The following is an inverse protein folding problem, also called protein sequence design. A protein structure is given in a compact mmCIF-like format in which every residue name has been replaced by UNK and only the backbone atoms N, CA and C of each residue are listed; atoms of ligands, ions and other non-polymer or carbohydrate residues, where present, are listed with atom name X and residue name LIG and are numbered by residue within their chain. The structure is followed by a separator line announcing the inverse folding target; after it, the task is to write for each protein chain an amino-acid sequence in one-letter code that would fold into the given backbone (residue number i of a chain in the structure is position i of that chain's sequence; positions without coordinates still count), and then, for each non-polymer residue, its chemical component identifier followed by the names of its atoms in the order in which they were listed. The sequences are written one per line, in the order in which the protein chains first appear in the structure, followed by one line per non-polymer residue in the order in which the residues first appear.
data_IF_887134367226
#
_entry.id   IF_887134367226
#
_cell.length_a   1.000
_cell.length_b   1.000
_cell.length_c   1.000
_cell.angle_alpha   90.00
_cell.angle_beta   90.00
_cell.angle_gamma   90.00
#
_symmetry.space_group_name_H-M   'P 1'
#
loop_
_entity.id
_entity.type
_entity.pdbx_description
1 polymer ?
#
# COMPACT_ATOMS: atom_id res chain seq x y z
N UNK A 1 -9.61 26.77 -5.13
CA UNK A 1 -9.27 26.19 -5.91
C UNK A 1 -8.43 24.75 -4.40
N UNK A 2 -8.74 23.94 -4.78
CA UNK A 2 -8.00 22.88 -3.59
C UNK A 2 -6.96 22.17 -4.71
N UNK A 3 -5.65 22.31 -4.32
CA UNK A 3 -4.65 21.26 -4.58
C UNK A 3 -4.24 19.97 -4.00
N UNK A 4 -4.27 19.08 -4.59
CA UNK A 4 -3.50 17.85 -4.06
C UNK A 4 -2.59 17.10 -4.15
N UNK A 5 -1.80 16.23 -3.29
CA UNK A 5 -0.56 15.69 -3.74
C UNK A 5 0.71 16.42 -3.63
N UNK A 6 0.90 17.52 -3.03
CA UNK A 6 1.85 18.63 -2.89
C UNK A 6 3.09 17.71 -1.87
N UNK A 7 3.96 16.90 -2.30
CA UNK A 7 5.26 16.51 -1.77
C UNK A 7 5.74 17.41 -0.74
N UNK A 8 5.94 16.90 0.30
CA UNK A 8 6.33 17.28 1.13
C UNK A 8 8.02 17.10 1.38
N UNK A 9 8.78 17.47 1.87
CA UNK A 9 10.26 16.60 2.47
C UNK A 9 10.19 17.41 3.67
N UNK A 10 9.93 16.81 4.72
CA UNK A 10 9.91 17.16 6.37
C UNK A 10 11.21 16.95 7.05
N UNK A 11 11.68 18.00 7.46
CA UNK A 11 12.89 17.70 8.46
C UNK A 11 12.70 18.35 9.69
N UNK A 12 12.28 17.55 10.43
CA UNK A 12 12.00 18.22 12.17
C UNK A 12 13.52 18.77 12.12
N UNK A 13 13.43 20.09 13.38
CA UNK A 13 14.69 20.00 14.18
C UNK A 13 14.76 18.93 15.29
N UNK A 14 16.16 18.62 15.20
CA UNK A 14 16.63 17.26 16.44
C UNK A 14 16.76 16.31 16.50
N UNK A 15 15.31 15.54 15.33
CA UNK A 15 15.53 14.61 14.86
C UNK A 15 15.93 13.61 13.63
N UNK A 16 16.57 13.28 13.18
CA UNK A 16 17.47 12.81 12.09
C UNK A 16 16.23 11.46 11.54
N UNK A 17 15.28 11.83 10.62
CA UNK A 17 13.98 10.98 10.06
C UNK A 17 14.64 10.33 8.82
N UNK A 18 16.00 10.41 8.40
CA UNK A 18 16.68 9.89 7.70
C UNK A 18 16.26 11.03 6.42
N UNK A 19 17.45 10.39 5.07
CA UNK A 19 17.11 11.44 4.02
C UNK A 19 16.08 10.81 2.97
N UNK A 20 15.25 11.71 3.27
CA UNK A 20 13.73 11.93 1.92
C UNK A 20 12.59 11.41 2.70
N UNK A 21 12.62 11.96 4.24
CA UNK A 21 10.74 12.00 3.99
C UNK A 21 9.96 12.32 3.93
N UNK A 22 8.92 12.00 3.02
CA UNK A 22 7.84 12.44 2.06
C UNK A 22 6.59 12.58 3.09
N UNK A 23 5.70 13.48 2.74
CA UNK A 23 4.47 13.62 3.37
C UNK A 23 3.64 14.95 2.27
N UNK A 24 2.37 13.85 1.58
CA UNK A 24 1.64 14.60 0.96
C UNK A 24 0.89 15.95 1.58
N UNK A 25 0.94 16.44 1.35
CA UNK A 25 0.25 17.90 1.59
C UNK A 25 -1.00 18.18 0.64
N UNK A 26 -2.35 18.71 1.42
CA UNK A 26 -3.65 19.09 0.51
C UNK A 26 -3.63 20.84 1.00
N UNK A 27 -3.39 21.85 -0.25
CA UNK A 27 -3.75 22.89 -0.09
C UNK A 27 -4.49 23.51 -0.51
N UNK A 28 -5.55 24.95 0.19
CA UNK A 28 -6.63 25.30 -0.22
C UNK A 28 -6.56 26.95 -0.34
N UNK A 29 -6.62 27.28 -1.84
CA UNK A 29 -6.61 29.02 -2.34
C UNK A 29 -7.67 28.99 -2.30
N UNK A 30 -8.43 30.73 -1.93
CA UNK A 30 -9.33 31.14 -2.47
C UNK A 30 -9.37 31.76 -3.94
N UNK A 31 -10.15 32.98 -4.25
CA UNK A 31 -10.38 33.18 -5.79
C UNK A 31 -9.04 33.92 -5.43
N UNK A 32 -8.56 34.56 -4.80
CA UNK A 32 -6.88 35.67 -5.00
C UNK A 32 -5.76 35.13 -4.81
N UNK A 33 -5.65 33.54 -4.88
CA UNK A 33 -4.44 32.89 -4.45
C UNK A 33 -3.83 32.52 -3.59
N UNK A 34 -4.79 33.52 -1.83
CA UNK A 34 -3.72 33.42 -0.85
C UNK A 34 -4.37 31.83 -0.14
N UNK A 35 -3.25 31.05 0.26
CA UNK A 35 -3.67 29.96 1.31
C UNK A 35 -4.69 30.19 2.10
N UNK A 36 -5.69 29.47 2.17
CA UNK A 36 -6.78 29.23 2.86
C UNK A 36 -7.04 28.17 3.70
N UNK A 37 -5.95 27.35 3.80
CA UNK A 37 -5.82 26.27 4.43
C UNK A 37 -4.81 25.10 3.59
N UNK A 38 -4.31 24.62 4.88
CA UNK A 38 -3.06 23.62 4.82
C UNK A 38 -2.96 22.27 5.74
N UNK A 39 -3.47 20.86 5.09
CA UNK A 39 -3.35 19.90 6.05
C UNK A 39 -2.57 19.13 5.31
N UNK A 40 -1.60 17.97 5.81
CA UNK A 40 -1.03 16.92 5.35
C UNK A 40 -2.73 16.14 5.22
N UNK A 41 -2.51 14.92 3.82
CA UNK A 41 -3.54 14.09 3.43
C UNK A 41 -3.84 13.02 3.89
N UNK A 42 -2.83 12.62 5.14
CA UNK A 42 -3.55 12.27 6.06
C UNK A 42 -3.97 12.37 7.55
N UNK A 43 -4.12 13.69 7.58
CA UNK A 43 -4.51 14.05 9.01
C UNK A 43 -5.96 14.55 8.73
N UNK A 44 -6.71 14.72 7.43
CA UNK A 44 -7.66 14.56 7.67
C UNK A 44 -8.88 13.76 7.24
N UNK A 45 -8.64 12.76 7.20
CA UNK A 45 -8.96 11.20 6.56
C UNK A 45 -8.81 10.43 7.95
N UNK A 46 -7.39 10.20 8.75
CA UNK A 46 -6.93 9.52 10.18
C UNK A 46 -7.20 9.91 11.10
N UNK A 47 -7.84 11.26 11.01
CA UNK A 47 -7.93 12.15 11.80
C UNK A 47 -9.52 12.41 12.52
N UNK A 48 -10.53 12.19 11.31
CA UNK A 48 -11.20 11.93 11.47
C UNK A 48 -12.32 10.80 11.75
N UNK A 49 -11.21 9.46 11.25
CA UNK A 49 -11.72 7.95 11.31
C UNK A 49 -11.04 8.09 13.02
N UNK A 50 -10.09 8.38 13.43
CA UNK A 50 -9.92 7.76 14.74
C UNK A 50 -10.71 8.61 15.93
N UNK A 51 -11.38 9.71 15.73
CA UNK A 51 -12.81 10.46 16.84
C UNK A 51 -14.04 9.19 16.60
N UNK A 52 -14.08 8.22 15.98
CA UNK A 52 -15.27 7.56 15.57
C UNK A 52 -15.45 6.40 15.90
N UNK A 53 -13.67 5.64 16.10
CA UNK A 53 -13.40 4.25 16.29
C UNK A 53 -13.26 4.03 17.92
N UNK A 54 -14.04 4.31 18.75
CA UNK A 54 -14.03 3.72 20.23
C UNK A 54 -13.23 2.45 20.65
N UNK A 55 -12.81 2.87 21.62
CA UNK A 55 -11.14 2.01 22.34
C UNK A 55 -11.45 0.46 21.81
N UNK A 56 -11.62 -0.40 20.78
CA UNK A 56 -11.79 -1.85 20.48
C UNK A 56 -10.47 -2.60 19.66
N UNK A 57 -9.92 -1.48 19.05
CA UNK A 57 -8.39 -2.07 18.41
C UNK A 57 -7.60 -2.71 18.99
N UNK A 58 -7.13 -3.61 19.09
CA UNK A 58 -5.64 -4.21 19.63
C UNK A 58 -4.26 -3.36 19.02
N UNK A 59 -4.39 -2.60 18.14
CA UNK A 59 -3.34 -1.96 17.76
C UNK A 59 -3.73 -0.27 18.27
N UNK A 60 -2.68 0.45 19.18
CA UNK A 60 -2.78 1.93 19.47
C UNK A 60 -2.66 2.56 18.39
N UNK A 61 -3.51 3.45 18.65
CA UNK A 61 -3.97 4.95 17.96
C UNK A 61 -2.45 5.62 17.26
N UNK A 62 -1.30 5.78 18.26
CA UNK A 62 -0.07 6.06 18.25
C UNK A 62 0.53 5.44 16.57
N UNK A 63 0.55 3.73 17.27
CA UNK A 63 1.08 3.07 16.33
C UNK A 63 0.33 2.77 14.61
N UNK A 64 -0.64 3.16 14.75
CA UNK A 64 -1.46 3.52 13.55
C UNK A 64 -1.32 4.72 12.75
N UNK A 65 -0.92 5.61 13.49
CA UNK A 65 -0.12 7.09 12.59
C UNK A 65 0.88 6.86 12.16
N UNK A 66 1.65 6.14 13.07
CA UNK A 66 3.08 6.04 12.56
C UNK A 66 3.12 5.06 10.99
N UNK A 67 2.13 3.65 11.45
CA UNK A 67 2.04 2.54 10.45
C UNK A 67 1.83 3.71 8.90
N UNK A 68 0.48 4.58 9.57
CA UNK A 68 -0.47 4.89 7.60
C UNK A 68 0.55 6.01 6.95
N UNK A 69 1.71 6.68 8.29
CA UNK A 69 2.36 7.61 7.73
C UNK A 69 3.85 6.96 6.67
N UNK A 70 4.35 5.75 6.88
CA UNK A 70 5.04 5.10 6.23
C UNK A 70 4.60 4.81 5.27
N UNK A 71 2.79 4.30 4.94
CA UNK A 71 2.21 3.67 3.86
C UNK A 71 2.53 4.76 2.90
N UNK A 72 1.74 6.12 3.41
CA UNK A 72 2.10 7.28 3.04
C UNK A 72 3.37 7.90 2.11
N UNK A 73 4.09 7.80 3.04
CA UNK A 73 5.62 7.88 2.55
C UNK A 73 6.11 6.88 1.16
N UNK A 74 5.59 5.62 1.32
CA UNK A 74 5.87 4.52 0.32
C UNK A 74 4.91 4.79 -1.10
N UNK A 75 3.43 5.16 -0.74
CA UNK A 75 3.00 5.88 -1.95
C UNK A 75 3.70 7.19 -2.77
N UNK A 76 3.99 8.15 -2.40
CA UNK A 76 4.87 9.33 -2.04
C UNK A 76 5.99 9.01 -3.14
N UNK A 77 6.68 8.28 -3.20
CA UNK A 77 8.21 7.25 -3.35
C UNK A 77 7.84 6.68 -4.45
N UNK A 78 6.74 6.04 -4.75
CA UNK A 78 6.03 5.97 -6.12
C UNK A 78 5.42 7.04 -7.35
N UNK A 79 4.76 7.73 -6.73
CA UNK A 79 4.52 9.45 -7.17
C UNK A 79 5.59 9.54 -7.99
N UNK A 80 6.38 9.64 -7.08
CA UNK A 80 8.12 10.63 -7.44
C UNK A 80 9.08 9.99 -8.45
N UNK A 81 8.87 8.44 -8.78
CA UNK A 81 9.72 7.58 -9.62
C UNK A 81 10.72 7.22 -8.33
N UNK A 82 10.92 7.50 -6.79
CA UNK A 82 12.11 7.66 -6.13
C UNK A 82 12.22 5.97 -5.78
N UNK A 83 12.97 5.16 -7.05
CA UNK A 83 13.72 3.96 -6.68
C UNK A 83 14.39 3.67 -5.38
N UNK A 84 15.27 5.17 -5.14
CA UNK A 84 15.96 4.67 -3.45
C UNK A 84 15.32 4.71 -2.73
N UNK A 85 14.76 5.49 -2.30
CA UNK A 85 13.37 5.53 -1.32
C UNK A 85 12.49 4.57 -0.95
N UNK A 86 12.10 3.73 -2.23
CA UNK A 86 11.51 2.84 -2.23
C UNK A 86 12.43 1.49 -2.07
N UNK A 87 13.64 1.14 -2.47
CA UNK A 87 14.01 0.35 -1.78
C UNK A 87 14.67 0.14 -0.69
N UNK A 88 14.50 1.22 0.27
CA UNK A 88 14.80 1.62 1.81
C UNK A 88 13.49 1.12 2.71
N UNK A 89 12.26 1.08 2.02
CA UNK A 89 11.04 0.26 2.68
C UNK A 89 11.18 -1.17 2.70
N UNK A 90 11.91 -1.75 1.49
CA UNK A 90 11.51 -3.03 1.47
C UNK A 90 13.16 -3.93 2.49
N UNK A 91 12.54 -4.95 3.16
CA UNK A 91 13.58 -6.02 3.39
C UNK A 91 14.46 -6.52 2.95
N UNK A 92 15.90 -7.03 3.20
CA UNK A 92 16.90 -7.53 2.07
C UNK A 92 15.76 -8.91 1.35
N UNK A 93 15.38 -9.20 1.95
CA UNK A 93 14.70 -10.98 1.86
C UNK A 93 13.33 -10.58 1.60
N UNK A 94 12.77 -9.67 1.48
CA UNK A 94 11.29 -9.14 1.59
C UNK A 94 10.77 -9.82 0.00
N UNK A 95 9.46 -10.83 0.31
CA UNK A 95 8.77 -11.19 -0.68
C UNK A 95 7.94 -10.89 -1.47
N UNK A 96 7.80 -10.65 -2.70
CA UNK A 96 6.65 -9.74 -3.28
C UNK A 96 5.98 -10.11 -4.56
N UNK A 97 5.01 -10.61 -3.86
CA UNK A 97 4.12 -11.35 -4.39
C UNK A 97 3.03 -10.74 -5.62
N UNK A 98 2.75 -10.80 -6.33
CA UNK A 98 2.11 -10.63 -7.81
C UNK A 98 0.93 -11.05 -8.57
N UNK A 99 -0.31 -10.67 -8.56
CA UNK A 99 -1.33 -11.71 -8.93
C UNK A 99 -1.47 -11.13 -10.37
N UNK A 100 -1.38 -12.27 -11.45
CA UNK A 100 -1.63 -11.55 -12.68
C UNK A 100 -3.19 -12.67 -13.36
N UNK A 101 -3.88 -11.85 -14.03
CA UNK A 101 -4.86 -12.50 -14.59
C UNK A 101 -4.49 -12.75 -15.60
N UNK A 102 -4.61 -14.67 -15.85
CA UNK A 102 -4.36 -15.63 -16.97
C UNK A 102 -5.86 -15.72 -17.69
N UNK A 103 -5.82 -16.40 -18.97
CA UNK A 103 -6.45 -17.12 -19.88
C UNK A 103 -5.92 -18.60 -19.58
N UNK A 104 -6.77 -19.38 -18.93
CA UNK A 104 -6.67 -20.93 -19.07
C UNK A 104 -7.99 -21.53 -20.24
N UNK A 105 -6.84 -21.57 -21.51
CA UNK A 105 -7.80 -22.58 -22.73
C UNK A 105 -7.92 -23.95 -21.77
N UNK A 106 -9.19 -24.84 -21.47
CA UNK A 106 -9.19 -26.11 -21.94
C UNK A 106 -9.60 -26.25 -22.84
N UNK A 107 -8.64 -27.62 -22.78
CA UNK A 107 -8.40 -28.66 -24.14
C UNK A 107 -9.41 -29.67 -23.76
N UNK A 108 -10.29 -29.59 -24.75
CA UNK A 108 -11.30 -30.68 -24.89
C UNK A 108 -12.44 -30.67 -24.96
N UNK A 109 -13.19 -29.28 -24.89
CA UNK A 109 -14.31 -29.06 -24.37
C UNK A 109 -14.63 -27.96 -26.18
N UNK A 110 -16.19 -28.59 -26.74
CA UNK A 110 -16.59 -27.17 -27.48
C UNK A 110 -16.53 -26.29 -27.73
N UNK A 111 -16.21 -25.48 -29.05
CA UNK A 111 -16.00 -23.83 -29.91
C UNK A 111 -16.71 -23.18 -28.77
N UNK A 112 -17.85 -23.61 -27.77
CA UNK A 112 -18.51 -22.16 -27.66
C UNK A 112 -18.40 -22.22 -25.66
N UNK A 113 -17.10 -23.02 -25.09
CA UNK A 113 -16.61 -23.20 -23.51
C UNK A 113 -15.57 -21.96 -23.44
N UNK A 114 -16.55 -20.91 -22.49
CA UNK A 114 -15.86 -19.68 -22.41
C UNK A 114 -14.40 -19.56 -21.70
N UNK A 115 -13.50 -19.12 -21.86
CA UNK A 115 -12.23 -19.04 -21.85
C UNK A 115 -12.47 -18.55 -20.33
N UNK A 116 -11.88 -19.33 -19.28
CA UNK A 116 -11.67 -19.18 -17.62
C UNK A 116 -10.30 -18.41 -17.59
N UNK A 117 -10.73 -17.53 -17.19
CA UNK A 117 -10.00 -16.10 -16.63
C UNK A 117 -9.65 -16.54 -15.01
N UNK A 118 -8.63 -17.07 -14.74
CA UNK A 118 -7.97 -17.22 -13.23
C UNK A 118 -6.63 -16.15 -12.79
N UNK A 119 -6.77 -15.89 -11.27
CA UNK A 119 -5.29 -15.23 -10.69
C UNK A 119 -3.72 -16.30 -10.91
N UNK A 120 -3.12 -15.92 -10.93
CA UNK A 120 -1.75 -16.42 -11.47
C UNK A 120 -0.88 -15.41 -10.73
N UNK A 121 -0.35 -15.94 -9.12
CA UNK A 121 0.62 -15.63 -8.29
C UNK A 121 1.87 -16.13 -8.48
N UNK A 122 2.79 -14.71 -8.58
CA UNK A 122 4.48 -14.72 -9.25
C UNK A 122 5.00 -14.35 -7.59
N UNK A 123 6.02 -15.03 -7.22
CA UNK A 123 6.59 -14.41 -5.92
C UNK A 123 8.01 -14.06 -6.94
N UNK A 124 8.79 -12.42 -6.47
CA UNK A 124 9.67 -12.05 -7.18
C UNK A 124 10.76 -11.91 -5.37
N UNK A 125 11.65 -11.43 -5.55
CA UNK A 125 12.92 -10.96 -4.42
C UNK A 125 13.09 -9.24 -4.64
N UNK A 126 13.07 -8.58 -3.72
CA UNK A 126 13.45 -7.52 -3.76
C UNK A 126 13.89 -7.01 -5.13
N UNK A 127 15.25 -7.29 -5.33
CA UNK A 127 16.05 -7.03 -6.44
C UNK A 127 15.12 -7.38 -7.69
N UNK A 128 14.52 -8.34 -7.86
CA UNK A 128 13.97 -8.87 -9.38
C UNK A 128 12.39 -7.74 -9.46
N UNK A 129 12.04 -7.11 -8.26
CA UNK A 129 11.05 -6.07 -8.48
C UNK A 129 11.44 -4.54 -8.63
N UNK A 130 12.36 -4.16 -7.38
CA UNK A 130 13.48 -3.02 -7.92
C UNK A 130 13.72 -2.86 -9.48
N UNK A 131 13.87 -4.06 -10.41
CA UNK A 131 14.11 -4.06 -11.24
C UNK A 131 13.28 -4.15 -12.30
N UNK A 132 12.21 -4.40 -12.20
CA UNK A 132 10.82 -4.37 -12.57
C UNK A 132 10.44 -2.94 -12.54
N UNK A 133 10.33 -2.21 -11.25
CA UNK A 133 9.98 -0.99 -11.40
C UNK A 133 10.79 0.19 -11.51
N UNK A 134 12.14 -0.29 -11.82
CA UNK A 134 12.91 0.92 -12.84
C UNK A 134 12.36 0.84 -13.99
N UNK A 135 12.16 -0.42 -15.11
CA UNK A 135 11.68 -0.21 -15.77
C UNK A 135 10.35 0.70 -16.33
N UNK A 136 9.35 0.28 -15.38
CA UNK A 136 8.00 0.75 -15.39
C UNK A 136 8.29 2.37 -15.46
N UNK A 137 9.29 2.47 -14.50
CA UNK A 137 9.17 4.16 -13.85
C UNK A 137 9.64 4.97 -15.44
N UNK A 138 10.98 4.16 -16.22
CA UNK A 138 11.67 4.51 -17.48
C UNK A 138 10.31 4.34 -18.60
N UNK A 139 9.73 4.03 -18.63
CA UNK A 139 8.24 3.81 -19.68
C UNK A 139 7.44 4.45 -19.46
N UNK A 140 7.32 5.31 -18.48
CA UNK A 140 6.00 5.91 -18.05
C UNK A 140 6.32 7.35 -17.62
N UNK A 141 5.71 8.31 -18.63
CA UNK A 141 5.46 9.82 -18.23
C UNK A 141 5.73 10.43 -16.88
N UNK A 142 4.66 9.67 -16.59
CA UNK A 142 4.07 9.99 -14.86
C UNK A 142 3.01 9.09 -14.59
N UNK A 143 3.05 8.67 -12.87
CA UNK A 143 2.56 8.07 -12.28
C UNK A 143 1.52 8.30 -11.58
N UNK A 144 0.81 7.77 -10.73
CA UNK A 144 -0.24 7.98 -9.80
C UNK A 144 -0.60 6.49 -9.01
N UNK A 145 -0.12 6.51 -7.99
CA UNK A 145 -0.79 5.68 -7.12
C UNK A 145 -1.69 5.97 -6.25
N UNK A 146 -2.72 5.46 -5.71
CA UNK A 146 -3.70 5.77 -4.54
C UNK A 146 -3.72 4.67 -3.87
N UNK A 147 -3.46 4.92 -2.48
CA UNK A 147 -4.19 3.89 -1.65
C UNK A 147 -5.59 3.97 -0.68
N UNK A 148 -6.24 3.08 -0.41
CA UNK A 148 -7.25 3.54 0.13
C UNK A 148 -7.37 2.44 1.62
N UNK A 149 -7.75 2.69 2.24
CA UNK A 149 -7.84 1.68 3.35
C UNK A 149 -8.91 0.70 3.43
N UNK A 150 -8.76 -0.53 3.48
CA UNK A 150 -10.01 -1.28 3.51
C UNK A 150 -9.76 -2.07 4.67
N UNK A 151 -11.29 -2.54 5.32
CA UNK A 151 -11.37 -3.31 6.08
C UNK A 151 -11.57 -5.02 5.77
N UNK A 152 -11.39 -5.85 6.85
CA UNK A 152 -11.51 -7.29 7.06
C UNK A 152 -12.10 -8.11 5.75
N UNK A 153 -13.01 -7.38 5.08
CA UNK A 153 -14.28 -7.41 4.59
C UNK A 153 -14.02 -7.49 2.65
N UNK A 154 -13.00 -6.77 2.90
CA UNK A 154 -12.52 -6.32 1.60
C UNK A 154 -13.30 -4.94 0.58
N UNK A 155 -14.09 -4.22 1.81
CA UNK A 155 -14.35 -3.01 1.68
C UNK A 155 -13.68 -1.89 1.99
N UNK A 156 -14.02 -0.74 1.36
CA UNK A 156 -13.20 0.52 2.29
C UNK A 156 -13.56 0.74 3.78
N UNK A 157 -13.19 0.80 4.96
CA UNK A 157 -13.11 1.30 5.93
C UNK A 157 -13.86 2.43 5.98
N UNK A 158 -14.90 2.91 7.13
CA UNK A 158 -15.76 3.80 6.94
C UNK A 158 -14.98 4.15 8.41
N UNK A 159 -13.66 4.26 8.27
CA UNK A 159 -12.57 5.03 8.97
C UNK A 159 -12.26 4.37 10.13
N UNK A 160 -12.52 3.53 10.77
CA UNK A 160 -11.83 2.40 11.49
C UNK A 160 -11.19 1.58 11.18
N UNK A 161 -9.83 1.49 12.53
CA UNK A 161 -9.32 0.54 12.22
C UNK A 161 -8.79 -0.65 11.81
N UNK A 162 -9.84 -1.23 11.12
CA UNK A 162 -9.89 -2.71 10.44
C UNK A 162 -8.89 -3.07 9.47
N UNK A 163 -8.55 -2.44 8.59
CA UNK A 163 -7.26 -2.66 7.74
C UNK A 163 -6.11 -2.70 8.48
N UNK A 164 -5.59 -2.12 9.55
CA UNK A 164 -4.59 -2.63 10.05
C UNK A 164 -4.58 -3.87 11.15
N UNK A 165 -3.68 -4.85 11.04
CA UNK A 165 -4.00 -6.44 12.03
C UNK A 165 -1.96 -6.03 13.06
N UNK A 166 -2.03 -6.90 13.42
CA UNK A 166 -0.81 -7.07 14.60
C UNK A 166 -0.63 -7.97 14.75
N UNK A 167 0.73 -8.42 14.86
CA UNK A 167 0.79 -10.12 15.32
C UNK A 167 1.14 -10.16 17.25
N UNK A 168 0.87 -11.15 17.46
CA UNK A 168 0.83 -11.37 19.19
C UNK A 168 1.88 -10.49 19.69
N UNK A 169 3.11 -10.55 19.16
CA UNK A 169 4.38 -10.11 19.93
C UNK A 169 4.60 -8.60 19.36
N UNK A 170 3.75 -8.18 18.77
CA UNK A 170 3.70 -6.42 18.50
C UNK A 170 4.49 -6.17 17.32
N UNK A 171 5.96 -6.71 16.71
CA UNK A 171 6.59 -6.43 16.04
C UNK A 171 5.88 -6.46 14.84
N UNK A 172 5.44 -7.15 14.10
CA UNK A 172 4.83 -7.32 12.77
C UNK A 172 3.23 -6.06 12.73
N UNK A 173 3.35 -5.82 11.48
CA UNK A 173 1.75 -4.95 11.27
C UNK A 173 1.76 -5.19 9.48
N UNK A 174 0.35 -6.09 9.24
CA UNK A 174 -0.32 -5.97 8.29
C UNK A 174 -1.36 -4.76 7.99
N UNK A 175 -0.95 -4.47 6.95
CA UNK A 175 -2.09 -3.35 6.30
C UNK A 175 -2.43 -3.47 4.83
N UNK A 176 -3.66 -3.93 5.08
CA UNK A 176 -4.45 -3.97 3.86
C UNK A 176 -5.73 -2.77 3.08
N UNK A 177 -5.12 -2.51 1.42
CA UNK A 177 -5.44 -0.98 1.03
C UNK A 177 -5.82 -1.46 -0.55
N UNK A 178 -6.72 -0.69 -0.77
CA UNK A 178 -7.00 -0.60 -2.16
C UNK A 178 -5.87 -0.01 -2.95
N UNK A 179 -5.68 -0.14 -3.98
CA UNK A 179 -4.46 0.16 -4.80
C UNK A 179 -5.26 0.44 -6.18
N UNK A 180 -4.85 1.84 -6.56
CA UNK A 180 -5.53 2.07 -7.78
C UNK A 180 -4.19 2.63 -8.40
N UNK A 181 -3.69 2.17 -9.04
CA UNK A 181 -2.32 2.30 -10.08
C UNK A 181 -3.23 3.18 -11.66
N UNK A 182 -2.53 4.28 -12.02
CA UNK A 182 -2.24 4.94 -12.93
C UNK A 182 -1.32 5.60 -13.16
N UNK A 183 -0.98 5.42 -15.02
CA UNK A 183 0.16 5.84 -15.54
C UNK A 183 0.62 6.10 -17.01
N UNK A 184 0.63 6.86 -17.62
CA UNK A 184 0.82 7.31 -19.17
C UNK A 184 0.36 5.98 -19.90
N UNK A 185 1.08 4.64 -19.38
CA UNK A 185 0.75 3.72 -20.43
C UNK A 185 -0.57 2.59 -19.94
N UNK A 186 -0.62 2.49 -18.39
CA UNK A 186 -1.57 1.19 -18.24
C UNK A 186 -1.74 1.92 -16.54
N UNK A 187 -3.24 1.40 -16.40
CA UNK A 187 -3.76 1.34 -15.19
C UNK A 187 -4.77 0.06 -14.62
N UNK A 188 -4.71 -0.39 -13.58
CA UNK A 188 -4.77 -1.10 -12.58
C UNK A 188 -6.08 -0.96 -11.66
N UNK A 189 -6.46 -1.71 -10.69
CA UNK A 189 -7.54 -1.38 -9.21
C UNK A 189 -7.08 -2.62 -9.06
N UNK A 190 -6.41 -2.37 -7.77
CA UNK A 190 -6.07 -3.96 -7.06
C UNK A 190 -6.38 -4.08 -5.44
N UNK A 191 -6.31 -5.31 -4.76
CA UNK A 191 -5.48 -4.97 -3.43
C UNK A 191 -4.48 -5.44 -3.17
N UNK A 192 -3.92 -4.52 -1.97
CA UNK A 192 -2.00 -4.69 -1.94
C UNK A 192 -2.77 -4.77 -0.11
N UNK A 193 -1.33 -5.91 0.01
CA UNK A 193 -1.52 -6.07 1.19
C UNK A 193 0.80 -5.86 2.03
N UNK A 194 0.68 -5.33 2.79
CA UNK A 194 2.06 -4.67 3.51
C UNK A 194 2.18 -4.96 4.66
N UNK A 195 3.16 -6.19 4.71
CA UNK A 195 3.40 -6.29 5.99
C UNK A 195 4.63 -5.97 6.65
N UNK A 196 4.61 -5.24 7.85
CA UNK A 196 5.85 -4.08 8.00
C UNK A 196 6.40 -4.88 9.26
N UNK A 197 7.73 -4.80 9.66
CA UNK A 197 8.23 -4.90 10.77
C UNK A 197 8.68 -3.89 11.88
N UNK A 198 8.58 -3.85 13.25
CA UNK A 198 8.73 -2.58 13.73
C UNK A 198 10.01 -2.74 14.82
N UNK A 199 10.69 -1.94 14.94
CA UNK A 199 11.74 -2.43 15.80
C UNK A 199 11.98 -1.90 16.73
N UNK A 200 12.26 -2.40 18.04
CA UNK A 200 13.00 -1.47 19.29
C UNK A 200 13.70 -1.02 19.33
N UNK A 201 14.89 -1.00 18.14
CA UNK A 201 15.98 -0.55 18.48
C UNK A 201 16.08 0.96 17.86
N UNK A 202 15.02 1.75 17.48
CA UNK A 202 14.53 2.80 16.55
C UNK A 202 15.34 3.08 15.24
N UNK A 203 15.57 1.63 14.66
CA UNK A 203 15.48 1.47 13.17
C UNK A 203 14.05 1.59 13.01
N UNK A 204 14.43 2.39 11.24
CA UNK A 204 12.96 2.02 10.51
C UNK A 204 12.66 1.12 10.10
N UNK A 205 11.21 0.90 10.27
CA UNK A 205 10.38 -0.09 9.89
C UNK A 205 10.39 -0.35 8.52
N UNK A 206 10.74 -1.65 8.17
CA UNK A 206 10.65 -2.29 6.73
C UNK A 206 9.42 -3.20 6.52
N UNK A 207 9.35 -3.05 4.99
CA UNK A 207 8.15 -4.26 4.19
C UNK A 207 8.58 -5.87 4.09
N UNK A 208 8.47 -6.66 4.87
CA UNK A 208 8.74 -8.03 4.52
C UNK A 208 8.60 -9.03 3.55
N UNK A 209 6.77 -8.32 3.47
CA UNK A 209 5.57 -8.65 2.64
C UNK A 209 5.09 -7.70 1.67
N UNK A 210 5.23 -7.94 0.44
CA UNK A 210 4.25 -6.98 -0.55
C UNK A 210 3.19 -8.10 -0.89
N UNK A 211 1.94 -7.77 -0.89
CA UNK A 211 1.48 -8.89 -2.07
C UNK A 211 0.28 -8.03 -2.49
N UNK A 212 -0.27 -8.36 -3.52
CA UNK A 212 -0.65 -7.50 -5.07
C UNK A 212 -1.87 -8.37 -5.47
N UNK A 213 -3.24 -8.29 -5.60
CA UNK A 213 -3.86 -9.10 -6.21
C UNK A 213 -4.99 -8.18 -7.26
N UNK A 214 -5.29 -8.40 -8.32
CA UNK A 214 -6.17 -7.55 -9.55
C UNK A 214 -7.52 -7.70 -8.71
N UNK A 215 -8.16 -6.46 -8.91
CA UNK A 215 -9.54 -6.63 -8.24
C UNK A 215 -10.71 -7.20 -8.67
N UNK A 216 -10.03 -7.70 -10.18
CA UNK A 216 -11.37 -7.97 -10.94
C UNK A 216 -10.72 -8.91 -11.97
N UNK A 217 -11.51 -9.95 -12.10
CA UNK A 217 -10.92 -11.22 -13.31
C UNK A 217 -11.87 -11.18 -13.97
N UNK A 218 -11.28 -10.76 -15.26
CA UNK A 218 -13.09 -10.21 -16.55
C UNK A 218 -13.87 -8.81 -16.07
N UNK A 219 -14.68 -9.44 -15.58
CA UNK A 219 -16.18 -8.77 -15.15
C UNK A 219 -16.50 -8.89 -13.37
N UNK A 220 -15.89 -9.90 -13.25
CA UNK A 220 -16.27 -10.39 -11.67
C UNK A 220 -15.02 -9.88 -10.44
N UNK A 221 -15.85 -8.93 -9.71
CA UNK A 221 -15.50 -8.78 -8.49
C UNK A 221 -14.59 -9.86 -7.57
N UNK A 222 -13.08 -9.57 -7.42
CA UNK A 222 -12.25 -10.55 -6.59
C UNK A 222 -12.75 -10.49 -4.99
N UNK A 223 -12.65 -11.17 -4.01
CA UNK A 223 -12.09 -11.00 -2.57
C UNK A 223 -10.72 -11.05 -2.40
N UNK A 224 -10.16 -10.24 -1.57
CA UNK A 224 -9.03 -10.71 -1.03
C UNK A 224 -8.59 -11.80 -1.01
N UNK A 225 -7.23 -12.32 -1.21
CA UNK A 225 -7.11 -13.58 -1.12
C UNK A 225 -6.18 -13.74 0.77
N UNK A 226 -6.42 -14.14 1.44
CA UNK A 226 -6.08 -13.97 2.67
C UNK A 226 -5.06 -15.01 3.35
N UNK A 227 -4.82 -15.84 2.37
CA UNK A 227 -3.75 -16.73 2.32
C UNK A 227 -2.55 -16.17 2.10
N UNK A 228 -2.79 -14.91 1.71
CA UNK A 228 -0.96 -14.11 0.91
C UNK A 228 -1.36 -12.31 1.57
N UNK A 229 -2.69 -12.19 2.17
CA UNK A 229 -2.94 -10.57 2.41
C UNK A 229 -3.39 -10.94 3.53
N UNK A 230 -2.93 -11.74 4.93
CA UNK A 230 -3.31 -10.99 5.86
C UNK A 230 -2.14 -11.99 6.98
N UNK A 231 -1.83 -11.20 8.19
CA UNK A 231 -0.60 -11.75 9.01
C UNK A 231 -0.51 -13.01 9.52
N UNK A 232 -1.99 -13.68 9.21
CA UNK A 232 -2.16 -15.07 9.74
C UNK A 232 -1.88 -16.41 8.62
N UNK A 233 -2.45 -15.74 7.18
CA UNK A 233 -1.96 -16.90 5.78
C UNK A 233 -0.60 -16.55 6.08
N UNK A 234 0.15 -15.40 5.95
CA UNK A 234 1.26 -15.24 6.06
C UNK A 234 2.38 -16.33 7.13
N UNK A 235 1.33 -16.40 8.26
CA UNK A 235 2.37 -16.47 9.33
C UNK A 235 2.90 -18.37 9.74
N UNK A 236 2.19 -18.81 8.84
CA UNK A 236 2.53 -20.10 8.55
C UNK A 236 4.12 -20.60 7.94
N UNK A 237 4.65 -19.07 7.23
CA UNK A 237 5.51 -19.11 6.53
C UNK A 237 7.02 -18.68 6.99
N UNK A 238 6.32 -17.67 8.28
CA UNK A 238 7.02 -16.66 8.71
C UNK A 238 7.70 -16.64 10.06
N UNK A 239 7.03 -17.52 10.54
CA UNK A 239 7.00 -17.73 11.88
C UNK A 239 8.34 -19.25 12.08
N UNK A 240 9.05 -19.81 11.32
CA UNK A 240 10.13 -20.59 11.00
C UNK A 240 11.00 -19.80 10.87
N UNK A 241 12.02 -19.69 12.08
CA UNK A 241 13.20 -18.97 13.13
C UNK A 241 13.21 -17.41 12.83
#
# INVERSE_FOLDING_TARGET
MTVYHIPLIITPEGEDFGTNTYQDAVVEFNSRGVITDFRFAMDSQTGMSMDRCGSKSVVSQEREMIVMRYVEQFRTAYNQKDLGTIGKFFADDARIITGNVIMKKMNGMDENEKAQFMVKYTEQTKTQYMANLRRAFARNKWIDVQFKQIGPDGFPSGGCREGISMSKDGKFYGVRLQQSWKSSTYSDEGYLFLMWEFFDDGREPVVHVRAWQPMYVGKEKQEPNLDIMSLSGLGAGIIRE
#
